data_IF_495912097102
#
_entry.id   IF_495912097102
#
_cell.length_a   1.000
_cell.length_b   1.000
_cell.length_c   1.000
_cell.angle_alpha   90.00
_cell.angle_beta   90.00
_cell.angle_gamma   90.00
#
_symmetry.space_group_name_H-M   'P 1'
#
loop_
_entity.id
_entity.type
_entity.pdbx_description
1 polymer ?
#
# COMPACT_ATOMS: atom_id res chain seq x y z
N UNK A 1 8.97 -16.96 -5.52
CA UNK A 1 7.80 -15.49 -5.60
C UNK A 1 6.82 -15.98 -4.76
N UNK A 2 6.32 -15.45 -3.76
CA UNK A 2 5.05 -15.89 -3.06
C UNK A 2 3.45 -15.30 -3.95
N UNK A 3 3.09 -16.06 -4.00
CA UNK A 3 1.91 -16.09 -4.34
C UNK A 3 0.33 -16.11 -3.88
N UNK A 4 -0.78 -15.36 -4.05
CA UNK A 4 -2.08 -15.92 -3.74
C UNK A 4 -3.37 -15.75 -4.30
N UNK A 5 -4.16 -17.15 -4.25
CA UNK A 5 -4.47 -18.01 -5.26
C UNK A 5 -5.83 -17.01 -5.19
N UNK A 6 -6.55 -16.65 -6.23
CA UNK A 6 -8.16 -16.50 -5.21
C UNK A 6 -8.78 -17.76 -6.10
N UNK A 7 -10.20 -18.01 -5.11
CA UNK A 7 -11.65 -19.08 -5.47
C UNK A 7 -11.78 -18.14 -6.77
N UNK A 8 -12.15 -19.01 -7.75
CA UNK A 8 -12.90 -18.69 -8.99
C UNK A 8 -14.05 -18.12 -8.80
N UNK A 9 -13.89 -16.75 -9.74
CA UNK A 9 -15.19 -15.50 -9.60
C UNK A 9 -15.07 -14.67 -8.04
N UNK A 10 -13.94 -15.01 -7.87
CA UNK A 10 -13.10 -13.81 -6.67
C UNK A 10 -12.66 -12.84 -7.35
N UNK A 11 -12.26 -12.82 -8.39
CA UNK A 11 -11.46 -11.95 -9.56
C UNK A 11 -12.08 -10.26 -9.45
N UNK A 12 -13.37 -10.24 -9.64
CA UNK A 12 -14.32 -9.29 -10.13
C UNK A 12 -13.56 -7.96 -9.27
N UNK A 13 -13.57 -8.23 -8.23
CA UNK A 13 -13.09 -6.66 -7.32
C UNK A 13 -12.06 -6.05 -7.56
N UNK A 14 -11.04 -6.95 -8.19
CA UNK A 14 -9.41 -6.60 -8.35
C UNK A 14 -9.64 -6.17 -9.79
N UNK A 15 -10.11 -7.08 -10.57
CA UNK A 15 -10.60 -6.54 -11.95
C UNK A 15 -11.23 -5.09 -12.32
N UNK A 16 -11.85 -4.85 -11.03
CA UNK A 16 -12.78 -3.56 -10.71
C UNK A 16 -11.61 -2.89 -10.11
N UNK A 17 -10.48 -2.58 -9.75
CA UNK A 17 -9.43 -2.31 -9.45
C UNK A 17 -9.62 -1.66 -7.54
N UNK A 18 -10.59 -2.65 -7.11
CA UNK A 18 -10.76 -2.62 -5.59
C UNK A 18 -9.62 -2.95 -4.82
N UNK A 19 -8.87 -2.70 -4.16
CA UNK A 19 -7.54 -2.66 -3.41
C UNK A 19 -7.33 -3.38 -2.29
N UNK A 20 -8.82 -4.42 -1.86
CA UNK A 20 -8.74 -4.97 -1.00
C UNK A 20 -9.15 -6.16 -1.29
N UNK A 21 -8.36 -7.25 -0.67
CA UNK A 21 -8.19 -8.51 -0.54
C UNK A 21 -9.06 -9.16 0.48
N UNK A 22 -10.27 -9.82 0.54
CA UNK A 22 -10.76 -10.34 2.05
C UNK A 22 -9.93 -12.13 2.16
N UNK A 23 -10.27 -12.66 3.06
CA UNK A 23 -10.12 -13.93 3.41
C UNK A 23 -10.03 -15.36 2.96
N UNK A 24 -12.00 -14.52 2.68
CA UNK A 24 -12.87 -15.39 2.03
C UNK A 24 -12.48 -15.73 0.35
N UNK A 25 -12.34 -14.97 -0.22
CA UNK A 25 -11.41 -14.58 -1.91
C UNK A 25 -10.58 -15.34 -1.95
N UNK A 26 -9.93 -15.64 -0.81
CA UNK A 26 -8.37 -16.38 -0.84
C UNK A 26 -8.36 -17.90 -1.24
N UNK A 27 -8.18 -18.99 -1.99
CA UNK A 27 -7.67 -20.16 -1.80
C UNK A 27 -7.19 -20.59 -1.02
N UNK A 28 -5.68 -20.29 -1.43
CA UNK A 28 -4.32 -20.27 -1.22
C UNK A 28 -3.60 -19.52 -1.30
N UNK A 29 -2.56 -19.48 -0.59
CA UNK A 29 -0.92 -18.53 -0.41
C UNK A 29 0.20 -19.73 -0.70
N UNK A 30 0.74 -19.30 -1.90
CA UNK A 30 2.11 -20.59 -2.12
C UNK A 30 3.64 -19.59 -2.13
N UNK A 31 4.25 -20.30 -1.78
CA UNK A 31 5.70 -19.60 -1.45
C UNK A 31 5.72 -19.20 0.39
N UNK A 32 4.90 -19.52 1.09
CA UNK A 32 4.92 -19.33 2.82
C UNK A 32 4.91 -17.32 2.88
N UNK A 33 4.37 -16.40 2.38
CA UNK A 33 4.36 -15.55 2.55
C UNK A 33 4.25 -15.34 4.38
N UNK A 34 5.08 -13.91 4.53
CA UNK A 34 5.02 -13.15 5.73
C UNK A 34 4.14 -12.08 6.16
N UNK A 35 3.86 -11.65 7.02
CA UNK A 35 3.29 -9.92 7.51
C UNK A 35 4.06 -9.19 6.73
N UNK A 36 3.24 -8.43 5.92
CA UNK A 36 4.01 -7.71 5.24
C UNK A 36 4.90 -7.78 3.39
N UNK A 37 4.79 -9.18 3.25
CA UNK A 37 5.57 -9.58 2.09
C UNK A 37 4.71 -8.91 0.72
N UNK A 38 5.58 -8.30 0.15
CA UNK A 38 4.92 -8.34 -1.18
C UNK A 38 4.33 -9.68 -1.87
N UNK A 39 3.16 -9.99 -1.87
CA UNK A 39 2.57 -10.69 -3.11
C UNK A 39 2.43 -11.04 -4.42
N UNK A 40 2.51 -11.89 -5.11
CA UNK A 40 1.32 -12.06 -6.63
C UNK A 40 -0.05 -12.27 -6.44
N UNK A 41 -0.86 -11.63 -6.72
CA UNK A 41 -2.21 -12.21 -6.50
C UNK A 41 -2.87 -12.49 -7.89
N UNK A 42 -3.30 -13.84 -7.98
CA UNK A 42 -3.39 -14.53 -9.37
C UNK A 42 -4.87 -15.08 -8.96
N UNK A 43 -5.62 -15.18 -10.32
CA UNK A 43 -6.72 -15.53 -10.39
C UNK A 43 -6.93 -17.50 -10.67
N UNK A 44 -7.78 -17.92 -10.25
CA UNK A 44 -7.89 -19.10 -10.57
C UNK A 44 -7.03 -20.09 -11.75
N UNK A 45 -6.99 -19.59 -12.63
CA UNK A 45 -6.32 -19.98 -14.33
C UNK A 45 -4.57 -19.53 -13.84
N UNK A 46 -4.42 -18.56 -13.35
CA UNK A 46 -3.11 -18.44 -13.40
C UNK A 46 -3.40 -16.77 -13.99
N UNK A 47 -4.15 -16.05 -14.27
CA UNK A 47 -3.92 -14.68 -14.59
C UNK A 47 -3.20 -13.87 -13.41
N UNK A 48 -2.75 -12.64 -13.51
CA UNK A 48 -2.15 -11.46 -13.06
C UNK A 48 -3.53 -10.80 -12.20
N UNK A 49 -3.18 -10.23 -11.15
CA UNK A 49 -4.62 -9.11 -10.97
C UNK A 49 -3.84 -8.27 -10.25
N UNK A 50 -3.27 -8.32 -9.37
CA UNK A 50 -2.13 -7.39 -8.38
C UNK A 50 -0.93 -7.71 -8.05
N UNK A 51 -0.47 -6.84 -7.16
CA UNK A 51 0.78 -6.85 -6.69
C UNK A 51 0.24 -6.20 -5.11
N UNK A 52 0.68 -6.88 -4.42
CA UNK A 52 -0.27 -7.07 -2.91
C UNK A 52 0.74 -6.95 -1.44
N UNK A 53 0.65 -6.34 -0.69
CA UNK A 53 0.87 -6.80 0.47
C UNK A 53 0.22 -7.47 1.94
N UNK A 54 0.74 -9.08 2.19
CA UNK A 54 0.08 -10.10 2.83
C UNK A 54 0.45 -9.73 3.88
N UNK A 55 -1.37 -10.35 4.89
CA UNK A 55 -1.40 -10.15 5.97
C UNK A 55 -2.13 -11.35 6.32
N UNK A 56 -1.52 -12.80 6.96
CA UNK A 56 -1.59 -13.83 7.51
C UNK A 56 -2.87 -13.90 8.54
N UNK A 57 -3.35 -12.87 9.55
CA UNK A 57 -4.12 -12.98 10.68
C UNK A 57 -5.35 -11.88 9.81
N UNK A 58 -5.26 -10.94 9.52
CA UNK A 58 -6.28 -10.59 8.85
C UNK A 58 -7.16 -10.67 8.51
N UNK A 59 -8.10 -10.50 8.25
CA UNK A 59 -9.80 -10.82 7.58
C UNK A 59 -9.62 -10.25 6.24
N UNK A 60 -8.45 -8.60 6.52
CA UNK A 60 -8.18 -8.17 5.10
C UNK A 60 -6.98 -8.61 4.63
N UNK A 61 -7.05 -9.84 3.96
CA UNK A 61 -5.84 -10.79 3.39
C UNK A 61 -4.43 -10.27 2.68
N UNK A 62 -4.91 -9.20 2.23
CA UNK A 62 -4.02 -8.37 1.18
C UNK A 62 -4.69 -6.94 0.36
N UNK A 63 -3.44 -6.22 1.08
CA UNK A 63 -4.08 -5.04 0.36
C UNK A 63 -3.29 -4.43 -1.11
N UNK A 64 -4.02 -4.11 -2.12
CA UNK A 64 -3.54 -3.96 -3.28
C UNK A 64 -2.24 -2.69 -3.33
N UNK A 65 -1.13 -2.93 -3.72
CA UNK A 65 -0.12 -1.81 -4.25
C UNK A 65 -0.58 -1.57 -5.70
N UNK A 66 -0.38 -2.00 -6.61
CA UNK A 66 -0.46 -1.88 -8.17
C UNK A 66 -1.19 -3.22 -8.57
N UNK A 67 -2.13 -2.65 -9.90
CA UNK A 67 -2.57 -3.42 -10.87
C UNK A 67 -1.62 -3.55 -12.23
N UNK A 68 -0.77 -3.33 -12.14
CA UNK A 68 0.06 -3.26 -13.14
C UNK A 68 0.83 -4.39 -13.21
N UNK A 69 1.62 -5.62 -13.89
CA UNK A 69 2.34 -6.74 -13.46
C UNK A 69 3.64 -6.32 -13.86
N UNK A 70 3.97 -5.44 -14.58
CA UNK A 70 5.82 -4.84 -15.20
C UNK A 70 5.93 -3.54 -13.77
N UNK A 71 5.15 -3.46 -12.92
CA UNK A 71 5.90 -2.42 -11.40
C UNK A 71 6.85 -3.87 -10.68
N UNK A 72 7.61 -3.01 -10.25
CA UNK A 72 8.67 -3.67 -9.38
C UNK A 72 8.28 -2.87 -7.72
N UNK A 73 8.01 -3.79 -6.91
CA UNK A 73 7.67 -3.16 -5.83
C UNK A 73 8.56 -3.05 -4.78
N UNK A 74 9.66 -1.79 -4.84
CA UNK A 74 10.67 -1.63 -4.02
C UNK A 74 10.61 0.13 -3.30
N UNK A 75 11.90 0.06 -3.01
CA UNK A 75 12.15 0.95 -2.13
C UNK A 75 11.79 2.88 -2.72
N UNK A 76 11.91 2.32 -4.49
CA UNK A 76 12.06 3.36 -5.12
C UNK A 76 10.77 3.50 -6.18
N UNK A 77 9.44 2.15 -5.84
CA UNK A 77 8.48 2.62 -6.29
C UNK A 77 7.44 3.55 -5.13
N UNK A 78 8.16 3.15 -3.63
CA UNK A 78 7.39 4.04 -2.28
C UNK A 78 7.54 5.32 -2.62
N UNK A 79 8.75 5.44 -3.05
CA UNK A 79 9.70 7.08 -2.53
C UNK A 79 8.79 7.81 -3.71
N UNK A 80 8.79 7.24 -4.87
CA UNK A 80 7.70 7.91 -6.01
C UNK A 80 6.41 7.88 -5.79
N UNK A 81 5.81 7.08 -5.40
CA UNK A 81 4.73 7.30 -4.66
C UNK A 81 4.27 8.56 -3.72
N UNK A 82 5.23 8.74 -2.52
CA UNK A 82 5.15 9.50 -1.33
C UNK A 82 5.38 10.72 -2.33
N UNK A 83 6.47 10.68 -3.66
CA UNK A 83 6.66 12.46 -4.41
C UNK A 83 5.49 13.15 -4.79
N UNK A 84 4.75 11.56 -5.24
CA UNK A 84 3.86 12.44 -6.04
C UNK A 84 2.32 12.85 -5.53
N UNK A 85 2.47 11.90 -4.12
CA UNK A 85 1.10 12.44 -3.38
C UNK A 85 1.63 14.03 -2.53
N UNK A 86 2.75 13.93 -2.26
CA UNK A 86 3.27 15.61 -1.69
C UNK A 86 3.12 16.47 -2.59
N UNK A 87 3.12 16.48 -4.11
CA UNK A 87 3.48 17.23 -5.48
C UNK A 87 1.58 17.46 -5.53
N UNK A 88 1.09 16.63 -5.91
CA UNK A 88 -0.31 16.92 -6.04
C UNK A 88 -1.28 17.77 -4.30
N UNK A 89 -0.57 17.69 -3.84
CA UNK A 89 -0.87 18.68 -2.66
C UNK A 89 -0.27 19.75 -2.47
N UNK A 90 1.02 20.76 -2.99
CA UNK A 90 1.91 21.72 -2.81
C UNK A 90 0.72 22.59 -2.90
N UNK A 91 0.01 23.19 -3.78
CA UNK A 91 -0.96 24.54 -3.70
C UNK A 91 -1.47 24.64 -2.50
N UNK A 92 -1.90 23.46 -1.42
CA UNK A 92 -2.70 23.51 -0.10
C UNK A 92 -1.79 24.13 0.82
N UNK A 93 -0.60 24.31 0.68
CA UNK A 93 0.80 25.65 1.68
C UNK A 93 0.16 26.90 1.60
N UNK A 94 -0.24 27.53 0.54
CA UNK A 94 -0.52 28.88 0.30
C UNK A 94 -1.81 29.20 1.07
N UNK A 95 -2.62 28.26 1.49
CA UNK A 95 -3.86 28.30 2.49
C UNK A 95 -3.48 27.75 3.60
N UNK A 96 -2.78 27.07 4.01
CA UNK A 96 -3.20 26.65 5.95
C UNK A 96 -1.14 26.14 6.27
N UNK A 97 -1.01 25.89 7.09
CA UNK A 97 0.09 24.89 7.49
C UNK A 97 -0.08 23.77 7.96
N UNK A 98 -1.24 23.56 8.09
CA UNK A 98 -2.09 22.25 8.39
C UNK A 98 -2.38 21.43 7.45
N UNK A 99 -2.02 20.28 6.61
CA UNK A 99 -2.59 19.39 5.58
C UNK A 99 -2.45 17.72 5.74
N UNK A 100 -3.41 17.09 5.13
CA UNK A 100 -2.92 15.46 5.00
C UNK A 100 -2.28 15.34 3.62
N UNK A 101 -0.71 14.83 3.74
CA UNK A 101 0.07 14.67 2.75
C UNK A 101 -0.96 13.26 1.72
N UNK A 102 -0.76 12.59 2.60
CA UNK A 102 -1.34 11.23 1.84
C UNK A 102 -2.31 9.92 2.80
N UNK A 103 -3.09 9.51 1.97
CA UNK A 103 -4.01 8.93 2.55
C UNK A 103 -4.50 7.44 1.96
N UNK A 104 -3.76 6.92 2.75
CA UNK A 104 -3.77 5.38 2.55
C UNK A 104 -4.14 4.93 1.04
N UNK A 105 -5.14 4.10 0.11
CA UNK A 105 -5.57 3.66 -0.70
C UNK A 105 -5.80 5.16 -1.55
N UNK A 106 -6.49 6.22 -1.04
CA UNK A 106 -6.61 7.12 -2.03
C UNK A 106 -5.34 7.51 -2.69
N UNK A 107 -4.21 7.10 -2.33
CA UNK A 107 -3.41 7.60 -2.63
C UNK A 107 -2.39 6.76 -3.43
N UNK A 108 -2.79 5.25 -3.15
CA UNK A 108 -2.13 4.09 -3.61
C UNK A 108 -0.84 3.52 -2.40
N UNK A 109 -1.21 3.72 -1.39
CA UNK A 109 -0.45 3.26 -0.28
C UNK A 109 -1.29 2.71 1.12
N UNK A 110 -1.89 1.62 0.57
CA UNK A 110 -2.96 1.21 1.72
C UNK A 110 -2.15 1.13 3.35
N UNK A 111 -3.04 1.75 4.00
CA UNK A 111 -3.15 1.66 4.98
C UNK A 111 -1.50 3.26 5.72
N UNK A 112 -1.23 3.88 5.14
CA UNK A 112 -0.57 4.79 5.68
C UNK A 112 -1.69 5.74 5.40
N UNK A 113 -1.17 6.78 6.46
CA UNK A 113 -1.45 8.15 6.60
C UNK A 113 -0.60 9.31 6.72
N UNK A 114 0.28 10.11 6.58
CA UNK A 114 0.56 11.30 6.89
C UNK A 114 -0.01 12.52 6.74
N UNK A 115 0.29 12.85 7.98
CA UNK A 115 -0.36 14.90 8.35
C UNK A 115 0.53 15.54 8.17
N UNK A 116 1.02 16.74 8.07
CA UNK A 116 1.95 18.12 8.38
C UNK A 116 1.00 19.22 9.15
N UNK A 117 1.55 18.73 10.16
CA UNK A 117 1.31 20.34 11.37
C UNK A 117 2.55 21.15 10.98
N UNK A 118 3.10 22.83 10.56
CA UNK A 118 3.67 23.03 10.18
C UNK A 118 5.12 22.73 10.33
N UNK A 119 5.87 22.33 10.99
CA UNK A 119 7.30 21.94 10.68
C UNK A 119 7.43 20.20 11.27
N UNK A 120 6.21 19.82 11.76
CA UNK A 120 6.02 18.67 11.85
C UNK A 120 5.22 17.43 11.15
N UNK A 121 5.60 16.73 10.83
CA UNK A 121 4.85 15.06 10.26
C UNK A 121 4.30 14.41 11.53
N UNK A 122 3.01 14.01 11.16
CA UNK A 122 2.43 12.78 12.08
C UNK A 122 2.19 11.59 11.18
N UNK A 123 2.87 10.45 11.49
CA UNK A 123 2.83 9.14 10.43
C UNK A 123 1.74 8.35 11.19
N UNK A 124 0.77 7.97 10.47
CA UNK A 124 0.29 5.95 10.85
C UNK A 124 0.41 5.32 10.17
N UNK A 125 0.86 3.99 10.62
CA UNK A 125 0.81 2.89 10.05
C UNK A 125 -0.17 1.83 10.49
N UNK A 126 -1.20 1.57 9.59
CA UNK A 126 -2.04 0.71 9.81
C UNK A 126 -2.23 -0.45 8.68
N UNK A 127 -1.44 -0.97 8.35
CA UNK A 127 -1.03 -2.06 7.82
C UNK A 127 0.10 -2.95 7.79
N UNK A 128 0.46 -4.25 7.55
CA UNK A 128 1.53 -4.95 7.58
C UNK A 128 2.22 -4.45 6.56
N UNK A 129 1.86 -3.87 5.53
CA UNK A 129 2.69 -4.07 4.21
C UNK A 129 3.48 -2.78 3.90
N UNK A 130 2.73 -1.54 4.89
CA UNK A 130 3.40 0.10 4.81
C UNK A 130 4.44 0.24 6.26
N UNK A 131 3.99 -0.91 7.37
CA UNK A 131 4.85 -1.22 8.39
C UNK A 131 6.14 -1.96 7.85
N UNK A 132 6.22 -3.01 7.20
CA UNK A 132 7.31 -3.39 6.32
C UNK A 132 8.29 -2.58 5.76
N UNK A 133 7.62 -1.66 5.17
CA UNK A 133 8.48 -0.47 4.66
C UNK A 133 8.57 0.51 5.25
N UNK A 134 8.38 0.42 6.54
CA UNK A 134 8.53 1.78 7.55
C UNK A 134 9.96 2.43 7.16
N UNK A 135 11.51 2.07 6.77
CA UNK A 135 11.97 2.90 6.64
C UNK A 135 12.35 3.81 5.55
N UNK A 136 12.32 3.02 4.15
CA UNK A 136 12.02 3.79 2.94
C UNK A 136 10.92 4.93 3.03
N UNK A 137 10.24 4.63 3.88
CA UNK A 137 9.00 5.68 3.56
C UNK A 137 8.87 6.51 4.48
N UNK A 138 9.56 6.60 5.81
CA UNK A 138 10.25 7.11 7.00
C UNK A 138 11.50 8.27 6.23
N UNK A 139 11.89 7.80 5.60
CA UNK A 139 13.63 8.38 5.02
C UNK A 139 13.02 9.34 3.53
N UNK A 140 12.23 8.67 2.70
CA UNK A 140 11.74 9.52 1.52
C UNK A 140 11.22 11.05 1.38
N UNK A 141 12.17 12.15 1.72
CA UNK A 141 11.25 13.43 1.64
C UNK A 141 10.34 13.94 2.77
N UNK A 142 10.63 13.51 3.42
CA UNK A 142 10.13 14.09 4.58
C UNK A 142 11.06 14.34 5.40
N UNK A 143 11.29 15.69 4.59
CA UNK A 143 12.55 16.34 5.94
C UNK A 143 12.27 16.96 6.65
N UNK A 144 10.79 16.48 6.93
CA UNK A 144 10.46 17.65 8.21
C UNK A 144 10.51 16.70 9.62
N UNK A 145 10.53 16.70 11.11
CA UNK A 145 10.88 16.02 12.19
C UNK A 145 9.30 15.20 12.18
N UNK A 146 9.37 14.13 12.08
CA UNK A 146 8.28 12.89 12.19
C UNK A 146 7.97 12.35 13.24
N UNK A 147 6.86 12.96 13.70
CA UNK A 147 6.17 11.86 15.08
C UNK A 147 5.38 10.71 14.22
N UNK A 148 5.56 9.49 14.81
CA UNK A 148 5.12 8.49 14.99
C UNK A 148 3.84 8.02 15.45
N UNK A 149 3.02 7.37 15.15
CA UNK A 149 1.73 6.91 15.98
C UNK A 149 1.51 5.35 16.02
#
# INVERSE_FOLDING_TARGET
MAELILKKGKEKSLLRRHPWVYDTAVERAVGNPKAGDTVKVVAKDGRFLAWAAYSPVSALRARCWSFREDEVIDDIWFEKKIREAVAARAGLLERTNARRILFGEADGLPGLIVDQYGDWLVTQFQAAGVEAHREPVSYTHLTLPTIRL
#
